data_IF_266976779327
#
_entry.id   IF_266976779327
#
_cell.length_a   1.000
_cell.length_b   1.000
_cell.length_c   1.000
_cell.angle_alpha   90.00
_cell.angle_beta   90.00
_cell.angle_gamma   90.00
#
_symmetry.space_group_name_H-M   'P 1'
#
loop_
_entity.id
_entity.type
_entity.pdbx_description
1 polymer ?
#
# COMPACT_ATOMS: atom_id res chain seq x y z
N UNK A 1 -63.72 48.05 20.48
CA UNK A 1 -62.64 48.08 21.85
C UNK A 1 -61.59 47.91 21.69
N UNK A 2 -60.53 48.62 22.39
CA UNK A 2 -59.17 47.68 22.39
C UNK A 2 -58.79 46.97 23.18
N UNK A 3 -57.92 46.15 23.63
CA UNK A 3 -57.36 45.68 24.67
C UNK A 3 -56.49 44.09 24.14
N UNK A 4 -55.54 44.31 23.52
CA UNK A 4 -54.15 44.30 24.57
C UNK A 4 -53.30 43.03 24.99
N UNK A 5 -52.41 42.17 24.79
CA UNK A 5 -51.12 41.89 25.49
C UNK A 5 -51.20 40.64 26.25
N UNK A 6 -50.62 39.52 25.82
CA UNK A 6 -49.32 39.48 26.27
C UNK A 6 -48.78 38.61 24.90
N UNK A 7 -47.61 38.84 24.35
CA UNK A 7 -46.23 38.15 23.86
C UNK A 7 -45.25 38.42 24.70
N UNK A 8 -45.35 36.62 25.13
CA UNK A 8 -43.89 35.97 25.78
C UNK A 8 -43.17 35.59 24.04
N UNK A 9 -41.77 36.54 25.10
CA UNK A 9 -40.59 36.38 23.82
C UNK A 9 -39.73 35.15 24.68
N UNK A 10 -39.38 34.16 23.52
CA UNK A 10 -37.92 33.26 23.94
C UNK A 10 -37.12 33.79 22.69
N UNK A 11 -36.47 34.75 22.86
CA UNK A 11 -35.40 34.65 21.90
C UNK A 11 -34.57 33.19 22.09
N UNK A 12 -34.65 32.75 20.96
CA UNK A 12 -33.52 31.40 20.36
C UNK A 12 -32.40 32.48 19.37
N UNK A 13 -31.46 31.76 19.90
CA UNK A 13 -29.90 32.84 18.94
C UNK A 13 -29.75 31.78 18.42
N UNK A 14 -30.45 31.37 17.29
CA UNK A 14 -30.11 31.13 15.77
C UNK A 14 -28.74 31.34 15.16
N UNK A 15 -27.32 31.40 16.15
CA UNK A 15 -26.20 31.89 14.69
C UNK A 15 -26.01 30.24 14.65
N UNK A 16 -26.17 29.68 13.22
CA UNK A 16 -26.05 28.74 12.34
C UNK A 16 -24.71 29.83 12.07
N UNK A 17 -23.32 28.95 13.02
CA UNK A 17 -22.31 29.22 11.91
C UNK A 17 -21.73 28.06 11.09
N UNK A 18 -22.85 28.23 10.02
CA UNK A 18 -22.01 27.67 8.89
C UNK A 18 -20.68 28.22 8.40
N UNK A 19 -19.50 26.72 9.46
CA UNK A 19 -18.55 27.19 8.91
C UNK A 19 -18.64 26.18 7.27
N UNK A 20 -18.45 27.26 6.65
CA UNK A 20 -17.63 26.45 4.95
C UNK A 20 -16.51 26.10 5.24
N UNK A 21 -16.27 24.34 5.41
CA UNK A 21 -14.90 23.86 5.25
C UNK A 21 -15.00 24.03 3.45
N UNK A 22 -13.66 24.83 3.38
CA UNK A 22 -13.54 25.21 2.25
C UNK A 22 -12.48 24.27 2.51
N UNK A 23 -13.05 22.96 1.37
CA UNK A 23 -12.32 21.45 1.00
C UNK A 23 -11.55 22.57 -0.14
N UNK A 24 -10.23 23.09 0.33
CA UNK A 24 -9.46 22.92 -0.88
C UNK A 24 -8.91 21.69 -1.59
N UNK A 25 -9.45 21.47 -2.68
CA UNK A 25 -9.46 20.90 -3.86
C UNK A 25 -8.40 21.38 -4.52
N UNK A 26 -7.13 20.72 -4.32
CA UNK A 26 -5.79 20.37 -4.91
C UNK A 26 -5.95 20.73 -6.48
N UNK A 27 -5.34 21.63 -7.08
CA UNK A 27 -5.44 21.22 -8.97
C UNK A 27 -4.86 19.67 -9.34
N UNK A 28 -6.11 18.99 -10.15
CA UNK A 28 -5.42 18.31 -10.39
C UNK A 28 -3.73 18.27 -11.31
N UNK A 29 -2.84 17.48 -10.80
CA UNK A 29 -1.34 17.61 -11.42
C UNK A 29 -1.43 16.71 -12.66
N UNK A 30 -0.67 17.03 -13.27
CA UNK A 30 0.12 15.88 -14.76
C UNK A 30 1.35 16.36 -15.24
N UNK A 31 1.99 15.06 -15.54
CA UNK A 31 2.78 14.74 -16.24
C UNK A 31 2.72 14.13 -17.12
N UNK A 32 3.76 14.34 -18.61
CA UNK A 32 4.06 13.34 -19.13
C UNK A 32 5.07 12.76 -20.12
N UNK A 33 5.28 12.31 -20.77
CA UNK A 33 6.17 11.46 -21.02
C UNK A 33 7.31 12.09 -21.74
N UNK A 34 8.80 11.54 -21.30
CA UNK A 34 9.75 12.00 -21.81
C UNK A 34 9.65 11.89 -23.88
N UNK A 35 9.75 13.48 -24.35
CA UNK A 35 9.89 13.67 -25.77
C UNK A 35 10.92 13.30 -26.39
N UNK A 36 12.02 13.15 -25.55
CA UNK A 36 13.85 13.22 -25.36
C UNK A 36 14.31 11.87 -24.51
N UNK A 37 15.11 11.57 -25.66
CA UNK A 37 16.03 10.02 -25.33
C UNK A 37 16.82 9.77 -24.02
N UNK A 38 16.08 8.97 -23.26
CA UNK A 38 16.83 8.57 -21.75
C UNK A 38 17.34 7.43 -21.86
N UNK A 39 18.60 7.34 -21.46
CA UNK A 39 19.57 5.92 -21.28
C UNK A 39 19.87 5.93 -20.24
N UNK A 40 19.24 4.26 -19.42
CA UNK A 40 19.78 4.30 -18.32
C UNK A 40 21.14 3.01 -18.44
N UNK A 41 22.34 3.20 -17.56
CA UNK A 41 23.33 1.91 -17.41
C UNK A 41 23.30 1.54 -19.30
N UNK A 42 23.62 2.80 -19.95
CA UNK A 42 24.03 2.00 -21.61
C UNK A 42 22.53 1.43 -22.58
N UNK A 43 21.42 1.42 -21.37
CA UNK A 43 20.26 1.02 -22.39
C UNK A 43 19.53 2.16 -22.57
N UNK A 44 18.96 1.97 -23.94
CA UNK A 44 18.02 3.21 -23.97
C UNK A 44 16.68 2.73 -23.25
N UNK A 45 15.81 3.87 -22.53
CA UNK A 45 14.53 3.32 -21.86
C UNK A 45 13.46 3.42 -22.75
N UNK A 46 12.42 2.23 -23.49
CA UNK A 46 11.67 2.50 -24.45
C UNK A 46 10.57 2.64 -23.63
N UNK A 47 9.39 3.79 -23.92
CA UNK A 47 8.32 4.11 -22.98
C UNK A 47 7.23 3.76 -23.73
N UNK A 48 7.23 3.82 -24.76
CA UNK A 48 5.67 3.97 -25.79
C UNK A 48 4.73 2.82 -24.81
N UNK A 49 4.94 1.38 -24.65
CA UNK A 49 4.26 0.37 -24.37
C UNK A 49 4.77 -0.18 -23.08
N UNK A 50 5.73 1.01 -22.26
CA UNK A 50 5.54 0.37 -20.91
C UNK A 50 4.56 0.39 -20.16
N UNK A 51 3.99 -0.41 -19.19
CA UNK A 51 3.34 -0.29 -17.99
C UNK A 51 3.28 0.50 -16.66
N UNK A 52 5.04 1.09 -17.00
CA UNK A 52 5.79 2.14 -15.91
C UNK A 52 6.42 3.24 -17.03
N UNK A 53 5.92 3.90 -18.38
CA UNK A 53 6.73 4.73 -18.53
C UNK A 53 7.59 5.73 -17.79
N UNK A 54 8.58 6.35 -17.75
CA UNK A 54 8.61 7.63 -17.59
C UNK A 54 8.35 8.64 -17.53
N UNK A 55 8.12 9.74 -16.38
CA UNK A 55 7.53 10.79 -16.64
C UNK A 55 7.90 11.83 -16.50
N UNK A 56 7.53 13.13 -17.05
CA UNK A 56 8.36 14.60 -17.33
C UNK A 56 7.15 15.00 -15.98
N UNK A 57 7.94 15.83 -14.82
CA UNK A 57 7.25 16.58 -14.34
C UNK A 57 7.46 18.07 -14.13
N UNK A 58 7.35 18.94 -14.33
CA UNK A 58 8.16 20.44 -13.99
C UNK A 58 9.68 20.27 -14.37
N UNK A 59 9.54 19.89 -15.38
CA UNK A 59 10.70 19.63 -16.64
C UNK A 59 11.88 18.29 -16.01
N UNK A 60 11.65 17.74 -15.12
CA UNK A 60 12.57 16.87 -14.52
C UNK A 60 11.95 15.43 -14.91
N UNK A 61 12.92 14.89 -15.00
CA UNK A 61 12.40 13.41 -15.32
C UNK A 61 12.30 12.39 -14.22
N UNK A 62 11.24 11.57 -14.38
CA UNK A 62 10.82 10.59 -13.24
C UNK A 62 10.71 9.47 -13.44
N UNK A 63 11.30 8.52 -12.61
CA UNK A 63 11.89 7.07 -12.33
C UNK A 63 11.09 6.04 -11.52
N UNK A 64 10.39 5.08 -12.28
CA UNK A 64 9.30 4.47 -11.45
C UNK A 64 10.17 3.32 -10.53
N UNK A 65 9.70 3.05 -9.27
CA UNK A 65 10.09 2.54 -8.16
C UNK A 65 9.91 1.30 -8.03
N UNK A 66 9.47 0.77 -9.40
CA UNK A 66 9.00 -0.40 -9.05
C UNK A 66 10.44 -1.62 -9.07
N UNK A 67 10.50 -2.44 -8.52
CA UNK A 67 11.43 -3.96 -8.25
C UNK A 67 12.77 -3.83 -9.04
N UNK A 68 11.81 -4.52 -10.21
CA UNK A 68 13.38 -4.50 -11.33
C UNK A 68 14.02 -3.12 -11.65
N UNK A 69 12.87 -2.28 -11.84
CA UNK A 69 13.09 -1.11 -12.21
C UNK A 69 14.52 -0.07 -10.92
N UNK A 70 14.09 -0.07 -9.90
CA UNK A 70 15.01 0.11 -8.57
C UNK A 70 16.55 -0.42 -8.60
N UNK A 71 16.40 -1.93 -9.20
CA UNK A 71 17.21 -2.67 -8.85
C UNK A 71 18.44 -2.55 -10.03
N UNK A 72 17.58 -2.06 -11.54
CA UNK A 72 18.53 -2.09 -12.78
C UNK A 72 19.49 -0.64 -12.08
N UNK A 73 18.85 0.16 -10.90
CA UNK A 73 19.90 1.42 -11.25
C UNK A 73 20.42 1.22 -9.67
N UNK A 74 20.84 -0.17 -8.95
CA UNK A 74 21.52 -0.56 -7.87
C UNK A 74 20.55 0.12 -6.72
N UNK A 75 19.57 0.53 -6.33
CA UNK A 75 18.74 0.67 -5.82
C UNK A 75 17.57 -0.17 -5.05
N UNK A 76 16.91 -0.42 -3.90
CA UNK A 76 15.82 -1.04 -3.53
C UNK A 76 14.89 0.14 -2.69
N UNK A 77 13.65 -1.09 -2.65
CA UNK A 77 12.71 -0.35 -1.86
C UNK A 77 12.44 -1.15 -0.82
N UNK A 78 11.83 -0.17 0.61
CA UNK A 78 10.88 -1.35 1.44
C UNK A 78 9.70 -0.08 2.14
N UNK A 79 8.74 -0.90 2.22
CA UNK A 79 7.49 -0.18 2.75
C UNK A 79 6.97 -0.99 3.86
N UNK A 80 6.76 -0.26 4.76
CA UNK A 80 5.76 -0.51 5.98
C UNK A 80 4.73 0.86 6.93
N UNK A 81 3.81 0.52 7.34
CA UNK A 81 2.93 1.64 7.33
C UNK A 81 3.22 2.58 8.46
N UNK A 82 4.41 2.00 9.35
CA UNK A 82 4.43 3.47 10.47
C UNK A 82 5.71 4.17 9.88
N UNK A 83 7.29 3.32 8.64
CA UNK A 83 8.07 4.90 8.36
C UNK A 83 8.12 4.80 7.10
N UNK A 84 6.44 4.45 6.55
CA UNK A 84 6.46 4.35 5.01
C UNK A 84 7.49 3.86 3.91
N UNK A 85 7.75 4.53 2.91
CA UNK A 85 8.66 4.07 1.56
C UNK A 85 9.97 4.43 2.54
N UNK A 86 10.96 3.38 1.94
CA UNK A 86 12.04 3.17 2.45
C UNK A 86 12.83 3.38 0.80
N UNK A 87 13.96 4.02 0.31
CA UNK A 87 14.39 4.16 -1.19
C UNK A 87 16.24 4.02 -0.42
N UNK A 88 16.83 3.44 -0.33
CA UNK A 88 17.91 2.85 -0.22
C UNK A 88 19.17 2.04 -1.45
N UNK A 89 20.41 2.69 -1.06
CA UNK A 89 21.27 2.52 -2.42
C UNK A 89 21.53 0.62 -1.99
N UNK A 90 21.87 -0.34 -2.72
CA UNK A 90 22.54 -1.85 -2.23
C UNK A 90 23.93 -1.50 -3.27
N UNK A 91 24.98 -2.58 -2.97
CA UNK A 91 26.07 -2.44 -3.66
C UNK A 91 26.02 -3.56 -4.88
N UNK A 92 25.16 -3.72 -5.41
CA UNK A 92 24.76 -4.79 -6.72
C UNK A 92 23.58 -3.87 -7.65
N UNK A 93 23.32 -3.97 -8.68
CA UNK A 93 22.70 -3.64 -9.85
C UNK A 93 22.04 -4.35 -10.25
N UNK A 94 21.12 -5.15 -10.59
CA UNK A 94 19.93 -5.63 -11.67
C UNK A 94 19.73 -6.25 -12.43
N UNK A 95 19.51 -7.15 -13.58
CA UNK A 95 18.87 -6.97 -14.76
C UNK A 95 18.42 -6.14 -15.17
N UNK A 96 18.14 -5.44 -16.41
CA UNK A 96 16.83 -4.48 -16.70
C UNK A 96 15.84 -5.81 -17.35
N UNK A 97 14.28 -5.40 -17.08
CA UNK A 97 13.45 -6.05 -16.87
C UNK A 97 12.94 -5.13 -17.72
N UNK A 98 11.50 -5.24 -18.97
CA UNK A 98 10.83 -4.14 -19.36
C UNK A 98 9.19 -4.76 -18.80
N UNK A 99 8.28 -3.81 -18.15
CA UNK A 99 6.91 -4.45 -17.77
C UNK A 99 6.35 -3.41 -19.40
N UNK A 100 6.28 -4.57 -20.23
CA UNK A 100 5.27 -4.41 -21.56
C UNK A 100 3.52 -4.09 -21.22
N UNK A 101 2.85 -3.47 -21.85
CA UNK A 101 1.66 -3.22 -21.65
C UNK A 101 1.15 -3.77 -23.30
N UNK A 102 -0.17 -3.87 -23.75
CA UNK A 102 -0.52 -4.22 -24.85
C UNK A 102 -1.14 -3.12 -25.69
N UNK A 103 -1.26 -1.93 -25.44
CA UNK A 103 -1.67 -0.57 -25.78
C UNK A 103 -0.70 0.58 -25.29
N UNK A 104 -0.91 1.49 -26.61
CA UNK A 104 0.08 2.72 -26.69
C UNK A 104 0.10 3.71 -25.27
N UNK A 105 1.21 4.24 -24.45
CA UNK A 105 0.99 5.03 -23.47
C UNK A 105 0.25 6.71 -24.14
N UNK A 106 -0.49 6.98 -23.70
CA UNK A 106 -0.95 8.95 -23.86
C UNK A 106 0.09 9.38 -23.54
N UNK A 107 0.16 10.69 -24.44
CA UNK A 107 1.40 12.02 -23.83
C UNK A 107 1.27 12.69 -22.69
N UNK A 108 0.42 12.03 -21.80
CA UNK A 108 0.14 12.65 -20.57
C UNK A 108 -0.57 11.85 -19.69
N UNK A 109 -0.39 11.94 -18.43
CA UNK A 109 -1.28 11.53 -17.03
C UNK A 109 -1.88 12.30 -15.95
N UNK A 110 -2.26 12.38 -15.36
CA UNK A 110 -2.90 12.76 -14.03
C UNK A 110 -2.09 11.91 -13.24
N UNK A 111 -0.63 12.90 -12.07
CA UNK A 111 -0.18 12.23 -11.03
C UNK A 111 -0.66 12.74 -9.60
N UNK A 112 -0.47 12.31 -8.99
CA UNK A 112 -0.79 12.60 -7.22
C UNK A 112 0.40 12.75 -6.50
N UNK A 113 0.74 13.46 -5.14
CA UNK A 113 1.76 13.61 -3.95
C UNK A 113 1.82 12.73 -3.51
N UNK A 114 2.44 11.64 -2.94
CA UNK A 114 2.44 10.64 -1.55
C UNK A 114 1.87 11.41 -0.80
N UNK A 115 1.21 10.97 0.60
CA UNK A 115 1.18 11.76 1.76
C UNK A 115 2.27 10.68 3.06
N UNK A 116 2.81 10.01 2.58
CA UNK A 116 3.08 8.78 3.25
C UNK A 116 4.45 9.59 3.53
N UNK A 117 5.31 8.88 4.42
CA UNK A 117 6.75 9.12 4.87
C UNK A 117 7.72 8.45 3.73
N UNK A 118 8.80 9.26 3.65
CA UNK A 118 9.87 8.71 2.88
C UNK A 118 10.89 8.83 3.43
N UNK A 119 11.83 7.97 3.29
CA UNK A 119 13.18 7.88 3.31
C UNK A 119 14.29 7.74 2.50
N UNK A 120 15.61 8.44 2.02
CA UNK A 120 16.44 8.15 1.16
C UNK A 120 17.48 7.66 1.54
N UNK A 121 18.04 6.57 1.37
CA UNK A 121 19.38 6.48 2.57
C UNK A 121 19.22 6.19 4.02
N UNK A 122 17.88 6.31 4.57
CA UNK A 122 17.84 6.45 5.94
C UNK A 122 17.50 7.99 5.91
N UNK A 123 17.57 8.97 5.74
CA UNK A 123 17.35 10.52 5.55
C UNK A 123 15.92 10.39 5.36
N UNK A 124 15.09 10.82 6.43
CA UNK A 124 13.98 11.41 5.83
C UNK A 124 13.40 12.72 4.73
N UNK A 125 12.61 12.79 4.07
CA UNK A 125 11.98 13.45 2.82
C UNK A 125 11.04 13.90 3.40
N UNK A 126 10.97 15.69 3.43
CA UNK A 126 9.63 16.31 3.48
C UNK A 126 9.08 16.35 1.96
N UNK A 127 8.64 15.66 1.31
CA UNK A 127 8.38 15.21 0.24
C UNK A 127 7.03 16.62 -0.27
N UNK A 128 6.07 17.39 0.49
CA UNK A 128 5.42 18.22 0.19
C UNK A 128 5.80 19.33 0.12
N UNK A 129 7.31 19.66 0.93
CA UNK A 129 8.03 21.17 0.61
C UNK A 129 9.24 20.71 -0.52
N UNK A 130 9.36 19.31 -1.40
CA UNK A 130 10.26 19.54 -2.26
C UNK A 130 9.39 20.39 -3.60
N UNK A 131 10.91 20.57 -4.18
CA UNK A 131 10.28 21.60 -5.64
C UNK A 131 9.96 20.90 -6.59
N UNK A 132 10.59 19.68 -6.38
CA UNK A 132 10.12 18.30 -7.21
C UNK A 132 10.07 17.06 -6.10
N UNK A 133 8.74 17.08 -6.01
CA UNK A 133 8.16 16.07 -5.14
C UNK A 133 8.23 14.68 -5.99
N UNK A 134 7.95 13.18 -4.72
CA UNK A 134 7.93 12.35 -5.39
C UNK A 134 6.31 12.39 -5.89
N UNK A 135 6.03 11.08 -7.23
CA UNK A 135 5.05 11.39 -7.71
C UNK A 135 4.09 10.02 -7.19
N UNK A 136 2.42 9.29 -7.64
CA UNK A 136 2.04 8.46 -7.77
C UNK A 136 1.40 8.22 -9.36
N UNK A 137 2.02 7.35 -9.43
CA UNK A 137 1.11 7.29 -11.09
C UNK A 137 0.93 5.04 -10.98
N UNK A 138 -0.29 4.94 -11.56
CA UNK A 138 -0.42 3.40 -11.50
C UNK A 138 -0.21 2.90 -10.26
N UNK A 139 -0.42 3.44 -9.18
CA UNK A 139 -0.17 3.03 -7.83
C UNK A 139 1.33 2.48 -7.76
N UNK A 140 2.63 3.54 -8.47
CA UNK A 140 3.82 3.22 -8.17
C UNK A 140 4.34 4.73 -7.89
N UNK A 141 5.01 4.37 -7.11
CA UNK A 141 6.06 5.84 -6.96
C UNK A 141 7.01 6.52 -8.08
N UNK A 142 6.84 7.40 -8.16
CA UNK A 142 7.85 7.71 -9.22
C UNK A 142 8.67 9.00 -8.63
N UNK A 143 10.16 8.36 -9.02
CA UNK A 143 11.07 9.53 -8.16
C UNK A 143 11.76 10.28 -8.92
N UNK A 144 11.71 11.42 -8.85
CA UNK A 144 12.80 12.84 -9.15
C UNK A 144 14.37 12.54 -9.32
N UNK A 145 14.06 12.46 -10.65
CA UNK A 145 15.80 12.17 -11.14
C UNK A 145 16.60 13.55 -10.94
N UNK A 146 16.46 14.05 -9.92
CA UNK A 146 17.62 15.36 -9.51
C UNK A 146 18.85 15.06 -9.67
N UNK A 147 19.40 16.17 -9.71
CA UNK A 147 20.94 15.99 -9.34
C UNK A 147 21.51 15.23 -7.61
N UNK A 148 20.53 16.49 -6.76
CA UNK A 148 20.34 16.01 -5.23
C UNK A 148 20.44 14.46 -5.39
N UNK A 149 19.14 13.81 -6.22
CA UNK A 149 19.25 12.74 -5.48
C UNK A 149 20.01 11.53 -6.49
N UNK A 150 20.10 11.86 -7.59
CA UNK A 150 21.13 11.00 -8.36
C UNK A 150 22.55 11.52 -8.26
N UNK A 151 23.43 12.27 -8.15
CA UNK A 151 24.44 12.20 -7.62
C UNK A 151 24.54 12.30 -6.23
N UNK A 152 24.49 13.10 -5.63
CA UNK A 152 24.49 13.36 -4.52
C UNK A 152 24.54 13.00 -3.00
N UNK A 153 22.96 11.82 -3.75
CA UNK A 153 22.46 10.89 -2.50
C UNK A 153 22.71 9.61 -3.16
N UNK A 154 22.97 9.45 -4.40
CA UNK A 154 22.71 7.93 -5.43
C UNK A 154 24.59 7.69 -5.82
N UNK A 155 25.20 8.95 -6.23
CA UNK A 155 26.60 8.65 -6.83
C UNK A 155 26.50 8.34 -8.20
N UNK A 156 25.70 8.28 -8.78
CA UNK A 156 25.10 8.13 -10.54
C UNK A 156 25.61 8.96 -10.93
N UNK A 157 26.25 8.42 -12.53
CA UNK A 157 26.59 9.58 -13.41
C UNK A 157 25.25 10.05 -13.99
N UNK A 158 25.71 11.22 -13.99
CA UNK A 158 24.35 11.64 -14.35
C UNK A 158 25.04 13.17 -15.56
N UNK A 159 24.19 12.74 -16.63
CA UNK A 159 24.51 13.76 -17.94
C UNK A 159 23.53 14.35 -18.89
N UNK A 160 22.89 15.49 -19.26
CA UNK A 160 22.09 15.91 -20.13
C UNK A 160 22.26 16.77 -21.22
N UNK A 161 22.15 16.21 -22.31
CA UNK A 161 22.34 17.26 -23.56
C UNK A 161 21.55 17.19 -24.74
N UNK A 162 21.55 17.82 -25.32
CA UNK A 162 20.31 18.37 -26.26
C UNK A 162 20.10 17.00 -27.56
N UNK A 163 21.68 16.77 -27.85
CA UNK A 163 21.46 15.80 -28.73
C UNK A 163 21.16 14.51 -28.03
N UNK A 164 21.58 13.65 -27.08
CA UNK A 164 21.84 12.10 -26.29
C UNK A 164 20.75 12.25 -25.06
N UNK A 165 19.92 13.84 -24.86
CA UNK A 165 18.88 13.40 -24.03
C UNK A 165 19.63 13.58 -22.74
N UNK A 166 18.69 12.16 -21.30
CA UNK A 166 19.24 12.27 -19.89
C UNK A 166 19.81 11.04 -20.03
N UNK A 167 21.20 11.14 -19.50
CA UNK A 167 22.23 9.66 -19.32
C UNK A 167 22.12 9.32 -17.71
N UNK A 168 22.06 8.42 -17.52
CA UNK A 168 22.37 8.02 -16.05
C UNK A 168 22.53 6.73 -15.86
N UNK A 169 23.89 6.70 -15.41
CA UNK A 169 24.57 5.22 -15.08
C UNK A 169 24.88 5.23 -13.63
N UNK A 170 24.35 3.99 -12.84
CA UNK A 170 24.15 3.57 -11.50
C UNK A 170 25.97 2.92 -11.34
N UNK A 171 26.66 3.39 -10.10
CA UNK A 171 27.80 3.09 -9.76
C UNK A 171 28.25 1.75 -9.54
N UNK A 172 27.19 0.93 -9.29
CA UNK A 172 26.96 -0.46 -8.56
C UNK A 172 27.73 -1.61 -10.27
N UNK A 173 28.02 -2.68 -9.32
CA UNK A 173 28.55 -3.38 -10.48
C UNK A 173 27.54 -4.22 -11.20
N UNK A 174 28.06 -4.03 -12.63
CA UNK A 174 26.97 -4.78 -12.87
C UNK A 174 26.81 -6.77 -12.52
N UNK A 175 25.59 -7.26 -12.83
CA UNK A 175 25.68 -8.81 -12.40
C UNK A 175 26.96 -8.87 -13.69
N UNK A 176 27.75 -9.91 -13.41
CA UNK A 176 28.98 -11.10 -13.59
C UNK A 176 28.44 -11.70 -14.76
N UNK A 177 28.70 -11.31 -15.60
CA UNK A 177 27.67 -12.39 -17.15
C UNK A 177 28.57 -13.96 -16.77
N UNK A 178 27.76 -14.71 -16.32
CA UNK A 178 27.93 -16.47 -16.25
C UNK A 178 28.47 -16.90 -17.74
N UNK A 179 29.57 -17.40 -17.51
CA UNK A 179 29.68 -18.26 -18.71
C UNK A 179 29.15 -19.67 -18.09
N UNK A 180 28.44 -20.41 -18.82
CA UNK A 180 28.01 -21.60 -18.70
C UNK A 180 28.36 -22.46 -18.08
N UNK A 181 28.44 -22.97 -16.82
CA UNK A 181 28.98 -23.85 -16.09
C UNK A 181 27.91 -25.53 -15.87
N UNK A 182 27.81 -26.54 -16.04
CA UNK A 182 26.86 -27.10 -15.58
C UNK A 182 26.78 -27.86 -14.24
N UNK A 183 27.14 -26.78 -13.02
CA UNK A 183 26.62 -27.04 -12.09
C UNK A 183 26.62 -26.17 -11.11
N UNK A 184 25.27 -25.12 -11.20
CA UNK A 184 24.85 -24.53 -10.47
C UNK A 184 24.98 -24.37 -8.93
N UNK A 185 26.04 -23.46 -8.37
CA UNK A 185 25.14 -23.34 -6.87
C UNK A 185 24.06 -22.38 -6.94
N UNK A 186 22.93 -23.23 -6.55
CA UNK A 186 21.35 -22.85 -6.42
C UNK A 186 20.82 -21.44 -6.83
N UNK A 187 20.32 -20.85 -7.83
CA UNK A 187 19.71 -19.67 -7.80
C UNK A 187 18.97 -19.63 -6.75
N UNK A 188 19.45 -18.67 -5.99
CA UNK A 188 18.14 -18.38 -4.69
C UNK A 188 17.27 -18.33 -5.52
N UNK A 189 16.04 -19.26 -5.71
CA UNK A 189 14.59 -18.55 -6.23
C UNK A 189 14.16 -17.05 -5.34
N UNK A 190 14.05 -15.98 -5.61
CA UNK A 190 13.85 -14.76 -5.18
C UNK A 190 12.18 -14.86 -5.29
N UNK A 191 11.64 -14.40 -4.30
CA UNK A 191 9.91 -13.67 -4.37
C UNK A 191 10.47 -12.59 -5.70
N UNK A 192 8.85 -12.93 -6.63
CA UNK A 192 8.83 -12.01 -7.48
C UNK A 192 8.92 -10.23 -7.25
N UNK A 193 9.33 -9.32 -7.90
CA UNK A 193 9.14 -8.09 -7.90
C UNK A 193 8.04 -7.89 -7.15
N UNK A 194 7.98 -7.28 -5.68
CA UNK A 194 6.79 -6.90 -5.08
C UNK A 194 6.67 -5.16 -5.57
N UNK A 195 5.34 -4.75 -5.95
CA UNK A 195 4.75 -3.79 -6.39
C UNK A 195 3.31 -3.67 -5.75
N UNK A 196 2.84 -4.35 -5.11
CA UNK A 196 1.67 -4.51 -4.65
C UNK A 196 1.49 -5.30 -3.07
N UNK A 197 0.39 -4.67 -2.73
CA UNK A 197 -0.45 -5.14 -1.52
C UNK A 197 0.81 -5.19 -0.13
N UNK A 198 0.01 -6.05 1.03
CA UNK A 198 0.51 -6.46 2.19
C UNK A 198 1.57 -7.73 1.78
N UNK A 199 2.47 -7.81 2.45
CA UNK A 199 2.65 -9.82 2.63
C UNK A 199 2.31 -10.31 3.39
N UNK A 200 1.44 -11.06 3.44
CA UNK A 200 1.43 -12.40 4.84
C UNK A 200 1.90 -13.03 4.57
N UNK A 201 2.29 -13.95 5.98
CA UNK A 201 2.95 -14.93 5.77
C UNK A 201 2.61 -15.78 7.20
N UNK A 202 2.56 -16.99 7.00
CA UNK A 202 1.78 -18.19 8.05
C UNK A 202 2.79 -19.26 8.29
N UNK A 203 3.99 -18.82 8.19
CA UNK A 203 5.52 -19.66 8.19
C UNK A 203 5.40 -20.58 7.47
N UNK A 204 4.56 -20.90 6.61
CA UNK A 204 5.08 -21.67 5.04
C UNK A 204 4.85 -21.03 4.08
N UNK A 205 3.95 -20.65 4.16
CA UNK A 205 3.70 -19.61 2.72
C UNK A 205 3.28 -17.86 2.96
N UNK A 206 3.49 -17.11 1.66
CA UNK A 206 3.52 -15.94 1.22
C UNK A 206 2.55 -15.53 0.53
N UNK A 207 1.73 -14.94 1.06
CA UNK A 207 0.50 -14.29 0.39
C UNK A 207 0.17 -12.53 0.05
N UNK A 208 -0.08 -12.42 -1.42
CA UNK A 208 -0.13 -11.18 -1.40
C UNK A 208 -1.80 -10.95 -2.88
N UNK A 209 -1.85 -9.83 -2.54
CA UNK A 209 -2.49 -9.31 -3.33
C UNK A 209 -2.34 -9.06 -4.66
N UNK A 210 -2.68 -9.51 -5.97
CA UNK A 210 -2.51 -8.71 -7.07
C UNK A 210 -3.23 -8.73 -8.61
N UNK A 211 -3.71 -7.86 -8.79
CA UNK A 211 -4.77 -7.60 -10.27
C UNK A 211 -5.84 -8.39 -9.93
N UNK A 212 -6.26 -8.11 -9.08
CA UNK A 212 -7.79 -9.14 -8.19
C UNK A 212 -7.39 -10.56 -7.88
N UNK A 213 -6.31 -10.69 -7.82
CA UNK A 213 -6.32 -12.07 -7.25
C UNK A 213 -5.18 -12.17 -6.04
N UNK A 214 -5.65 -12.82 -5.14
CA UNK A 214 -4.65 -13.23 -4.11
C UNK A 214 -3.68 -14.75 -4.62
N UNK A 215 -2.94 -14.44 -4.45
CA UNK A 215 -1.24 -15.36 -4.69
C UNK A 215 -0.53 -15.65 -3.46
N UNK A 216 -0.54 -17.18 -3.41
CA UNK A 216 -0.19 -17.91 -2.34
C UNK A 216 1.84 -18.68 -3.17
N UNK A 217 2.33 -18.33 -2.14
CA UNK A 217 3.64 -18.64 -2.75
C UNK A 217 4.37 -20.11 -1.77
N UNK A 218 5.10 -20.27 -1.74
CA UNK A 218 5.65 -21.61 -1.19
C UNK A 218 7.15 -21.60 -1.12
N UNK A 219 7.17 -20.86 0.42
CA UNK A 219 8.73 -20.33 0.64
C UNK A 219 9.93 -21.29 0.56
N UNK A 220 9.61 -22.21 -0.18
CA UNK A 220 10.33 -23.60 -0.19
C UNK A 220 11.44 -23.21 -1.23
N UNK A 221 9.93 -23.61 -2.38
CA UNK A 221 10.54 -23.45 -3.48
C UNK A 221 9.79 -22.75 -4.50
N UNK A 222 9.53 -21.15 -3.98
CA UNK A 222 9.03 -20.63 -4.71
C UNK A 222 7.69 -20.62 -5.60
N UNK A 223 7.13 -21.64 -5.54
CA UNK A 223 6.04 -22.13 -6.63
C UNK A 223 4.85 -21.20 -6.09
N UNK A 224 4.05 -20.76 -6.90
CA UNK A 224 2.82 -19.94 -7.32
C UNK A 224 1.71 -20.44 -7.23
N UNK A 225 0.58 -20.12 -6.90
CA UNK A 225 -0.58 -20.91 -6.90
C UNK A 225 -1.88 -19.32 -6.65
N UNK A 226 -2.74 -18.98 -7.40
CA UNK A 226 -3.85 -18.12 -7.42
C UNK A 226 -4.85 -19.00 -6.40
N UNK A 227 -5.21 -18.63 -5.30
CA UNK A 227 -6.09 -19.27 -4.39
C UNK A 227 -7.65 -18.43 -4.36
N UNK A 228 -7.58 -17.01 -4.60
CA UNK A 228 -8.51 -16.62 -4.81
C UNK A 228 -8.71 -15.85 -5.82
N UNK A 229 -9.86 -15.58 -6.58
CA UNK A 229 -9.83 -14.67 -8.19
C UNK A 229 -10.91 -13.94 -7.67
N UNK A 230 -10.69 -12.17 -8.42
CA UNK A 230 -12.07 -11.46 -8.88
C UNK A 230 -12.42 -11.02 -7.47
N UNK A 231 -10.77 -10.89 -6.41
CA UNK A 231 -11.39 -10.15 -5.53
C UNK A 231 -11.36 -8.81 -4.84
N UNK A 232 -11.53 -8.13 -4.47
CA UNK A 232 -11.22 -6.19 -4.29
C UNK A 232 -10.80 -6.07 -2.68
N UNK A 233 -9.38 -6.45 -2.41
CA UNK A 233 -9.03 -6.00 -1.18
C UNK A 233 -8.76 -4.39 -1.17
N UNK A 234 -9.18 -3.89 -0.06
CA UNK A 234 -8.97 -2.91 0.11
C UNK A 234 -7.33 -2.23 0.22
N UNK A 235 -7.33 -1.31 -0.07
CA UNK A 235 -6.14 -0.26 -0.40
C UNK A 235 -5.31 -0.87 -1.01
N UNK A 236 -5.62 -1.84 -1.98
CA UNK A 236 -4.55 -2.26 -2.94
C UNK A 236 -3.93 -3.90 -2.30
N UNK A 237 -4.79 -4.35 -1.20
CA UNK A 237 -4.05 -5.19 -0.75
C UNK A 237 -3.35 -5.13 0.58
N UNK A 238 -3.60 -4.23 0.96
CA UNK A 238 -2.82 -4.12 2.19
C UNK A 238 -3.50 -4.25 3.24
N UNK A 239 -5.07 -4.67 3.11
CA UNK A 239 -5.91 -5.36 3.87
C UNK A 239 -5.83 -6.70 3.59
N UNK A 240 -4.95 -7.79 3.22
CA UNK A 240 -5.02 -9.09 3.18
C UNK A 240 -4.76 -9.59 4.34
N UNK A 241 -4.82 -10.33 5.31
CA UNK A 241 -4.61 -11.10 6.74
C UNK A 241 -4.23 -12.31 6.33
N UNK A 242 -3.66 -13.02 6.54
CA UNK A 242 -3.07 -14.91 6.82
C UNK A 242 -2.75 -15.22 8.47
N UNK A 243 -4.05 -16.29 8.83
CA UNK A 243 -3.47 -17.08 9.87
C UNK A 243 -3.74 -18.08 9.87
N UNK A 244 -3.17 -19.19 9.92
CA UNK A 244 -3.05 -20.66 10.18
C UNK A 244 -3.24 -21.16 8.96
N UNK A 245 -3.11 -20.67 7.35
CA UNK A 245 -3.10 -20.69 6.37
C UNK A 245 -4.70 -19.97 5.09
N UNK A 246 -5.82 -19.53 6.77
CA UNK A 246 -7.16 -18.92 6.46
C UNK A 246 -6.65 -17.78 5.54
N UNK A 247 -7.35 -17.39 5.16
CA UNK A 247 -7.31 -16.31 4.00
C UNK A 247 -8.28 -15.20 4.16
N UNK A 248 -8.29 -14.24 5.27
CA UNK A 248 -9.03 -12.94 5.09
C UNK A 248 -9.02 -11.34 4.69
N UNK A 249 -9.67 -10.60 4.17
CA UNK A 249 -9.63 -9.45 3.54
C UNK A 249 -10.78 -8.56 3.52
N UNK A 250 -10.28 -7.47 3.93
CA UNK A 250 -11.56 -6.23 3.70
C UNK A 250 -12.04 -6.07 2.39
N UNK A 251 -13.39 -5.93 1.97
CA UNK A 251 -13.24 -5.70 0.71
C UNK A 251 -13.82 -4.09 0.49
N UNK A 252 -12.78 -3.68 -0.60
CA UNK A 252 -12.64 -2.16 -0.99
C UNK A 252 -13.87 -1.63 -1.13
N UNK A 253 -15.25 -1.98 -1.57
CA UNK A 253 -16.13 -1.45 -1.75
C UNK A 253 -17.31 -0.91 -0.91
N UNK A 254 -17.42 -2.03 -0.15
CA UNK A 254 -18.11 -1.92 1.47
C UNK A 254 -17.65 -2.17 2.62
N UNK A 255 -16.11 -2.55 2.88
CA UNK A 255 -15.53 -2.71 4.12
C UNK A 255 -15.74 -3.97 5.11
N UNK A 256 -16.20 -4.83 3.60
CA UNK A 256 -16.69 -6.20 4.66
C UNK A 256 -15.47 -6.82 5.21
N UNK A 257 -15.48 -7.47 5.73
CA UNK A 257 -14.96 -8.77 6.13
C UNK A 257 -15.20 -10.41 5.27
N UNK A 258 -14.30 -10.12 4.63
CA UNK A 258 -14.29 -11.54 3.48
C UNK A 258 -13.58 -12.75 3.88
N UNK A 259 -13.52 -13.84 3.41
CA UNK A 259 -13.00 -15.00 3.53
C UNK A 259 -11.90 -15.41 2.20
N UNK A 260 -11.00 -16.11 2.27
CA UNK A 260 -10.69 -17.00 0.71
C UNK A 260 -11.35 -16.93 -0.22
N UNK A 261 -12.31 -17.30 -0.23
CA UNK A 261 -13.50 -17.90 -0.91
C UNK A 261 -14.35 -17.36 -1.24
N UNK A 262 -14.27 -15.57 -0.99
CA UNK A 262 -14.89 -14.63 -1.13
C UNK A 262 -16.57 -14.57 -0.62
N UNK A 263 -16.37 -15.19 0.76
CA UNK A 263 -17.74 -15.34 1.91
C UNK A 263 -17.78 -14.08 2.46
N UNK A 264 -18.91 -13.34 2.61
CA UNK A 264 -18.69 -12.53 4.04
C UNK A 264 -19.00 -13.12 5.35
N UNK A 265 -18.08 -12.55 6.39
CA UNK A 265 -17.90 -12.52 7.42
C UNK A 265 -18.64 -12.15 8.52
N UNK A 266 -19.47 -10.94 8.35
CA UNK A 266 -19.63 -9.95 8.99
C UNK A 266 -21.48 -9.32 8.77
N UNK A 267 -21.57 -10.00 7.47
CA UNK A 267 -23.44 -9.12 7.22
C UNK A 267 -23.44 -7.93 7.49
N UNK A 268 -22.88 -7.53 7.08
CA UNK A 268 -24.06 -5.86 6.76
C UNK A 268 -23.49 -5.38 7.86
N UNK A 269 -22.02 -5.10 8.80
CA UNK A 269 -21.49 -4.39 9.32
C UNK A 269 -19.87 -3.64 8.40
N UNK A 270 -19.45 -2.48 9.34
CA UNK A 270 -18.20 -2.31 8.20
C UNK A 270 -17.13 -2.74 9.26
N UNK A 271 -15.87 -2.98 8.90
CA UNK A 271 -14.08 -3.64 9.58
C UNK A 271 -13.91 -2.31 9.84
N UNK A 272 -13.67 -2.02 11.51
CA UNK A 272 -13.02 -0.95 12.09
C UNK A 272 -11.87 -1.19 12.00
N UNK A 273 -11.13 -2.58 12.81
CA UNK A 273 -9.75 -2.66 13.28
C UNK A 273 -9.78 -4.76 13.01
N UNK A 274 -8.72 -4.77 12.80
CA UNK A 274 -8.22 -6.50 13.11
C UNK A 274 -7.24 -6.82 13.77
N UNK A 275 -7.65 -7.93 14.19
CA UNK A 275 -6.05 -8.36 15.41
C UNK A 275 -6.27 -9.87 15.30
N UNK A 276 -5.05 -10.50 15.11
CA UNK A 276 -4.39 -12.09 14.97
C UNK A 276 -3.71 -12.53 16.15
N UNK A 277 -4.34 -13.16 16.96
CA UNK A 277 -4.21 -13.78 18.34
C UNK A 277 -4.36 -15.49 18.24
N UNK A 278 -3.39 -16.04 17.14
CA UNK A 278 -3.38 -17.42 16.69
C UNK A 278 -3.74 -18.17 18.42
N UNK A 279 -4.56 -19.14 17.91
CA UNK A 279 -5.77 -19.26 16.49
C UNK A 279 -6.65 -18.31 16.35
N UNK A 280 -6.89 -17.54 17.49
CA UNK A 280 -7.87 -16.66 17.24
C UNK A 280 -7.49 -15.41 16.19
N UNK A 281 -8.57 -15.04 15.44
CA UNK A 281 -8.89 -13.71 14.75
C UNK A 281 -9.82 -13.26 15.05
N UNK A 282 -9.58 -11.80 15.34
CA UNK A 282 -10.26 -10.67 15.98
C UNK A 282 -10.75 -9.81 14.93
N UNK A 283 -12.29 -9.65 14.97
CA UNK A 283 -12.50 -8.38 13.89
C UNK A 283 -13.29 -7.40 14.64
N UNK A 284 -12.88 -5.73 14.94
CA UNK A 284 -13.81 -5.31 15.91
C UNK A 284 -14.70 -4.52 14.58
N UNK A 285 -16.40 -4.60 14.60
CA UNK A 285 -17.04 -3.65 13.59
C UNK A 285 -18.09 -2.77 13.86
N UNK A 286 -18.56 -2.13 13.17
CA UNK A 286 -19.24 -0.73 13.40
C UNK A 286 -20.63 -1.23 12.08
N UNK A 287 -22.01 -0.82 13.08
CA UNK A 287 -23.07 -0.90 11.95
C UNK A 287 -23.21 0.32 11.57
N UNK A 288 -23.17 0.10 10.14
CA UNK A 288 -24.06 1.13 9.22
C UNK A 288 -25.54 2.38 9.24
N UNK A 289 -25.63 1.54 10.55
CA UNK A 289 -27.21 1.99 10.57
C UNK A 289 -27.57 2.94 11.46
N UNK A 290 -27.03 2.09 13.06
CA UNK A 290 -26.85 2.89 14.27
C UNK A 290 -25.44 2.92 15.03
N UNK A 291 -24.46 2.81 14.50
CA UNK A 291 -22.80 3.09 15.07
C UNK A 291 -22.55 1.64 16.13
N UNK A 292 -23.48 0.93 16.63
CA UNK A 292 -23.45 0.02 17.40
C UNK A 292 -22.01 -0.82 17.02
N UNK A 293 -21.48 -1.02 18.40
CA UNK A 293 -19.50 -1.72 17.81
C UNK A 293 -20.15 -3.45 18.07
N UNK A 294 -19.49 -4.30 17.60
CA UNK A 294 -19.09 -5.37 17.91
C UNK A 294 -18.01 -5.98 17.53
N UNK A 295 -17.25 -7.01 18.85
CA UNK A 295 -16.12 -7.76 18.13
C UNK A 295 -16.75 -9.49 17.76
N UNK A 296 -16.37 -9.23 16.91
CA UNK A 296 -16.13 -11.11 16.42
C UNK A 296 -14.62 -12.09 17.16
N UNK A 297 -15.08 -13.03 17.37
CA UNK A 297 -13.82 -13.98 17.63
C UNK A 297 -14.10 -15.14 16.30
N UNK A 298 -12.95 -15.36 15.11
CA UNK A 298 -13.34 -16.47 14.54
C UNK A 298 -11.91 -17.34 15.03
N UNK A 299 -12.50 -18.62 15.15
CA UNK A 299 -11.54 -19.53 15.29
C UNK A 299 -10.59 -20.39 13.72
N UNK A 300 -9.96 -21.39 13.82
CA UNK A 300 -9.10 -21.55 13.20
C UNK A 300 -9.68 -22.19 11.66
N UNK A 301 -11.17 -22.42 12.16
CA UNK A 301 -12.11 -23.00 11.10
C UNK A 301 -12.84 -21.41 10.38
N UNK A 302 -12.63 -20.79 10.74
CA UNK A 302 -12.83 -19.08 10.09
C UNK A 302 -14.70 -19.48 10.44
N UNK A 303 -14.85 -19.83 11.42
CA UNK A 303 -16.37 -19.93 12.12
C UNK A 303 -16.10 -19.03 13.75
N UNK A 304 -17.38 -18.11 13.24
CA UNK A 304 -17.67 -17.24 14.80
C UNK A 304 -18.09 -17.97 16.18
N UNK A 305 -16.89 -18.03 16.88
CA UNK A 305 -17.03 -18.74 18.58
C UNK A 305 -17.24 -17.66 19.17
N UNK A 306 -17.81 -16.76 19.20
CA UNK A 306 -18.11 -15.55 19.93
C UNK A 306 -18.02 -14.63 19.29
N UNK A 307 -19.19 -13.48 19.63
CA UNK A 307 -19.53 -12.41 19.23
C UNK A 307 -19.78 -11.45 20.98
N UNK A 308 -19.60 -10.05 20.96
CA UNK A 308 -19.30 -9.14 21.77
C UNK A 308 -20.19 -7.57 21.06
N UNK A 309 -21.15 -7.52 22.21
CA UNK A 309 -21.90 -6.53 21.61
C UNK A 309 -21.81 -5.06 22.09
N UNK A 310 -21.62 -5.36 23.73
CA UNK A 310 -21.04 -4.19 24.34
C UNK A 310 -19.87 -4.05 25.30
N UNK A 311 -18.54 -4.34 24.52
CA UNK A 311 -17.59 -3.64 24.71
C UNK A 311 -17.23 -2.39 24.81
N UNK A 312 -16.35 -2.23 25.66
CA UNK A 312 -15.15 -0.48 25.70
C UNK A 312 -14.05 -1.00 25.01
N UNK A 313 -14.36 -0.66 23.73
CA UNK A 313 -12.76 -0.69 22.87
C UNK A 313 -11.42 0.06 23.21
N UNK A 314 -12.33 1.44 23.95
CA UNK A 314 -11.19 2.20 24.73
C UNK A 314 -10.27 1.68 25.86
N UNK A 315 -10.17 0.44 27.09
CA UNK A 315 -10.10 -0.31 27.68
C UNK A 315 -9.24 -0.96 27.44
N UNK A 316 -9.24 -1.72 25.76
CA UNK A 316 -8.57 -2.57 25.28
C UNK A 316 -9.37 -4.08 26.20
N UNK A 317 -8.57 -5.06 24.84
CA UNK A 317 -9.31 -6.60 25.60
C UNK A 317 -7.57 -7.44 25.61
N UNK A 318 -7.36 -8.86 26.26
CA UNK A 318 -6.70 -9.48 26.10
C UNK A 318 -7.40 -10.83 25.81
N UNK A 319 -6.53 -12.02 24.73
CA UNK A 319 -6.79 -13.10 24.87
C UNK A 319 -5.07 -13.77 25.81
N UNK A 320 -5.59 -14.80 26.33
CA UNK A 320 -4.84 -15.52 27.00
C UNK A 320 -5.09 -16.85 27.14
N UNK A 321 -4.38 -17.69 26.57
CA UNK A 321 -4.77 -19.39 25.71
C UNK A 321 -6.31 -19.25 25.09
N UNK A 322 -7.23 -19.65 26.20
CA UNK A 322 -8.96 -19.62 25.62
C UNK A 322 -9.80 -18.58 26.27
N UNK A 323 -8.80 -17.81 27.26
CA UNK A 323 -9.61 -16.62 28.00
C UNK A 323 -9.81 -15.57 26.60
N UNK A 324 -10.79 -14.98 26.89
CA UNK A 324 -10.77 -13.65 26.39
C UNK A 324 -11.33 -12.97 27.31
N UNK A 325 -10.60 -11.79 27.84
CA UNK A 325 -10.64 -10.84 28.68
C UNK A 325 -11.15 -9.43 28.76
N UNK A 326 -12.18 -9.04 28.65
CA UNK A 326 -12.69 -6.96 28.32
C UNK A 326 -13.04 -6.68 29.08
N UNK A 327 -13.39 -5.21 29.35
CA UNK A 327 -14.65 -4.81 29.94
C UNK A 327 -15.54 -4.12 28.84
N UNK A 328 -16.27 -4.02 29.99
CA UNK A 328 -17.94 -4.34 28.94
C UNK A 328 -17.98 -2.57 29.38
N UNK A 329 -19.30 -2.05 28.45
CA UNK A 329 -19.80 -0.49 28.36
C UNK A 329 -20.06 -0.37 29.61
N UNK A 330 -20.13 -0.96 30.95
CA UNK A 330 -20.56 -0.56 32.68
C UNK A 330 -19.43 -0.49 32.94
N UNK A 331 -17.81 -0.87 32.79
CA UNK A 331 -16.95 -0.59 33.42
C UNK A 331 -16.69 -2.17 33.65
N UNK A 332 -17.18 -3.13 33.72
CA UNK A 332 -16.96 -4.41 34.22
C UNK A 332 -16.15 -5.33 33.39
N UNK A 333 -15.13 -6.37 33.87
CA UNK A 333 -14.05 -6.91 33.63
C UNK A 333 -15.00 -8.55 33.19
N UNK A 334 -14.82 -8.63 32.15
CA UNK A 334 -15.27 -10.04 31.49
C UNK A 334 -14.51 -11.41 31.28
N UNK A 335 -14.74 -12.42 31.29
CA UNK A 335 -13.54 -13.20 31.55
C UNK A 335 -14.39 -14.54 30.62
N UNK A 336 -13.90 -14.72 29.26
CA UNK A 336 -14.70 -15.50 28.27
C UNK A 336 -14.10 -16.60 27.84
N UNK A 337 -14.34 -18.03 28.78
CA UNK A 337 -14.07 -19.30 27.94
C UNK A 337 -14.16 -19.40 26.54
N UNK A 338 -13.12 -19.00 25.35
CA UNK A 338 -13.08 -19.71 23.83
C UNK A 338 -13.11 -21.24 23.31
N UNK A 339 -14.58 -21.67 23.02
CA UNK A 339 -14.65 -22.90 22.62
C UNK A 339 -13.91 -23.52 21.09
#
# INVERSE_FOLDING_TARGET
>A
MKLMKKISLFALSGVILSGLFSVKTQAAQYATIPTFKVTLNDRIFEGTYSQYPLLVYKDITYFPMTYYTTRFLGVETSWNSYDGLGINQTGIRGEYHFYGQGFKNANSYPVEIPTFKIKVNGKSIYNQDEKYPLLIFRDVTYFPMTWRFCVDEFGWAYRFTNENGLEIKSINKAPEKAQPNPQSPTVKKELPPIGMGKLENDGKYIYYFREGNIIKVDEKDFSQKIVSRNVNVRNNGVDLYVLDGNIYYIDGRDNSLMNGNGNDLNYGYSVESIEKSSPYFIANFSSNKDGSMQTVIYDKNQKNIYTAQDIDLSKGYKIDKNIFSYTDLKGMAQDITLK
#
